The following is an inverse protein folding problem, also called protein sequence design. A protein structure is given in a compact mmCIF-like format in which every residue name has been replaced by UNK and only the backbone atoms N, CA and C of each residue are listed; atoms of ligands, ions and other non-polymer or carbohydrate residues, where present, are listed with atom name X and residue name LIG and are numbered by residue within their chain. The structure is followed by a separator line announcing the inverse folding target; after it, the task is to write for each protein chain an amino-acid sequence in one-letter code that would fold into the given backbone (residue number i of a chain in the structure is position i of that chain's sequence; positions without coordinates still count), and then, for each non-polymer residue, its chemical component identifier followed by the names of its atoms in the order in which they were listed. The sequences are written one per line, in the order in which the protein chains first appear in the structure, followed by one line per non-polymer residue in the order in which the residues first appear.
data_IF_357844665822
#
_entry.id   IF_357844665822
#
_cell.length_a   1.000
_cell.length_b   1.000
_cell.length_c   1.000
_cell.angle_alpha   90.00
_cell.angle_beta   90.00
_cell.angle_gamma   90.00
#
_symmetry.space_group_name_H-M   'P 1'
#
loop_
_entity.id
_entity.type
_entity.pdbx_description
1 polymer ?
#
# COMPACT_ATOMS: atom_id res chain seq x y z
N UNK A 1 3.50 -13.32 9.10
CA UNK A 1 5.05 -14.03 8.49
C UNK A 1 4.41 -15.39 8.07
N UNK A 2 5.53 -16.44 7.99
CA UNK A 2 4.60 -17.90 7.64
C UNK A 2 4.78 -18.75 8.87
N UNK A 3 3.98 -19.59 9.03
CA UNK A 3 4.09 -20.68 9.71
C UNK A 3 5.60 -21.22 10.06
N UNK A 4 5.90 -20.77 11.45
CA UNK A 4 7.31 -21.19 12.11
C UNK A 4 8.92 -20.27 11.76
N UNK A 5 8.26 -18.93 11.26
CA UNK A 5 8.68 -17.49 11.61
C UNK A 5 8.85 -17.07 13.06
N UNK A 6 9.83 -16.49 14.35
CA UNK A 6 9.50 -15.98 14.78
C UNK A 6 10.50 -14.82 14.43
N UNK A 7 9.86 -13.27 15.16
CA UNK A 7 10.76 -12.15 15.36
C UNK A 7 11.68 -12.81 16.59
N UNK A 8 13.20 -12.18 15.95
CA UNK A 8 13.77 -11.83 17.50
C UNK A 8 14.06 -10.88 17.40
N UNK A 9 13.94 -10.11 16.91
CA UNK A 9 13.64 -8.15 17.14
C UNK A 9 13.46 -7.85 16.31
N UNK A 10 13.06 -6.37 15.95
CA UNK A 10 13.26 -5.34 15.10
C UNK A 10 14.53 -4.67 15.21
N UNK A 11 14.55 -4.29 14.38
CA UNK A 11 16.19 -3.92 14.00
C UNK A 11 16.03 -2.00 13.61
N UNK A 12 15.05 -1.76 13.07
CA UNK A 12 14.78 -0.23 12.46
C UNK A 12 12.96 0.27 12.20
N UNK A 13 12.90 1.03 12.23
CA UNK A 13 11.24 1.62 11.89
C UNK A 13 10.87 1.97 13.40
N UNK A 14 9.62 2.45 12.79
CA UNK A 14 9.37 3.53 13.85
C UNK A 14 7.64 2.93 14.17
N UNK A 15 7.54 2.27 15.55
CA UNK A 15 5.87 1.82 15.64
C UNK A 15 4.56 2.72 15.77
N UNK A 16 3.73 2.92 14.69
CA UNK A 16 2.87 3.76 14.68
C UNK A 16 3.07 4.30 13.22
N UNK A 17 4.02 4.09 12.86
CA UNK A 17 4.88 5.48 11.56
C UNK A 17 5.01 4.07 10.84
N UNK A 18 3.59 4.08 9.67
CA UNK A 18 3.87 3.66 8.61
C UNK A 18 4.41 4.03 7.51
N UNK A 19 5.25 4.85 7.23
CA UNK A 19 6.14 5.93 6.39
C UNK A 19 7.42 5.38 6.69
N UNK A 20 7.54 4.67 7.35
CA UNK A 20 8.97 4.39 7.31
C UNK A 20 9.22 2.43 7.15
N UNK A 21 10.57 2.17 6.80
CA UNK A 21 10.72 0.93 6.39
C UNK A 21 11.09 0.55 7.66
N UNK A 22 10.36 -0.51 8.12
CA UNK A 22 10.50 -1.77 8.95
C UNK A 22 10.93 -2.66 8.66
N UNK A 23 12.09 -2.87 9.62
CA UNK A 23 13.44 -4.67 9.70
C UNK A 23 13.05 -4.81 10.61
N UNK A 24 12.96 -6.35 10.62
CA UNK A 24 13.56 -7.16 11.60
C UNK A 24 13.76 -8.54 11.25
N UNK A 25 14.85 -9.47 12.29
CA UNK A 25 15.06 -10.32 12.09
C UNK A 25 14.46 -11.33 12.85
N UNK A 26 14.40 -12.53 11.60
CA UNK A 26 13.35 -13.61 12.20
C UNK A 26 13.90 -14.80 12.57
N UNK A 27 13.84 -15.56 13.08
CA UNK A 27 14.55 -16.87 13.02
C UNK A 27 13.51 -17.81 12.32
N UNK A 28 13.51 -18.90 10.98
CA UNK A 28 13.37 -19.36 10.22
C UNK A 28 13.87 -20.70 10.20
N UNK A 29 13.20 -21.81 10.85
CA UNK A 29 13.38 -23.42 10.61
C UNK A 29 15.02 -23.57 11.72
N UNK A 30 15.57 -22.55 12.66
CA UNK A 30 17.01 -22.31 13.01
C UNK A 30 17.52 -21.19 12.69
N UNK A 31 17.61 -20.46 11.19
CA UNK A 31 18.05 -19.33 10.33
C UNK A 31 17.70 -18.53 10.64
N UNK A 32 18.70 -17.11 11.20
CA UNK A 32 18.06 -15.92 11.13
C UNK A 32 18.15 -15.31 10.03
N UNK A 33 17.16 -14.53 9.44
CA UNK A 33 17.07 -14.06 8.01
C UNK A 33 16.29 -12.63 8.53
N UNK A 34 16.71 -11.45 7.97
CA UNK A 34 16.46 -10.27 7.80
C UNK A 34 14.84 -9.92 6.71
N UNK A 35 13.84 -9.32 7.11
CA UNK A 35 12.89 -9.09 6.19
C UNK A 35 12.69 -7.46 6.32
N UNK A 36 12.80 -6.82 5.10
CA UNK A 36 12.00 -5.72 5.18
C UNK A 36 10.97 -5.31 4.69
N UNK A 37 10.15 -4.27 5.43
CA UNK A 37 8.83 -4.02 5.11
C UNK A 37 8.42 -2.60 5.14
N UNK A 38 7.59 -2.21 4.32
CA UNK A 38 7.37 -1.01 4.28
C UNK A 38 5.99 -1.02 4.01
N UNK A 39 4.88 -0.78 5.27
CA UNK A 39 3.42 -0.85 5.46
C UNK A 39 3.23 -0.02 4.45
N UNK A 40 3.24 1.13 3.84
CA UNK A 40 2.79 2.05 2.12
C UNK A 40 2.68 1.49 1.30
N UNK A 41 3.66 0.68 1.18
CA UNK A 41 3.99 -0.50 0.09
C UNK A 41 4.51 0.47 -0.42
N UNK A 42 4.79 0.28 -1.96
CA UNK A 42 6.28 1.09 -3.21
C UNK A 42 5.06 2.24 -3.85
N UNK A 43 3.84 1.40 -3.72
CA UNK A 43 2.78 2.60 -4.91
C UNK A 43 2.63 4.04 -4.55
N UNK A 44 2.87 4.58 -4.52
CA UNK A 44 2.00 5.98 -4.77
C UNK A 44 0.75 5.80 -5.50
N UNK A 45 -0.67 5.99 -4.67
CA UNK A 45 -1.93 6.04 -5.81
C UNK A 45 -1.99 7.37 -6.07
N UNK A 46 -2.38 8.42 -6.91
CA UNK A 46 -2.51 9.40 -7.29
C UNK A 46 -3.95 9.36 -7.38
N UNK A 47 -4.84 9.54 -6.55
CA UNK A 47 -6.52 9.94 -6.62
C UNK A 47 -6.84 10.78 -6.65
N UNK A 48 -7.40 11.54 -8.25
CA UNK A 48 -7.68 12.73 -8.32
C UNK A 48 -9.38 12.39 -8.02
N UNK A 49 -9.70 13.20 -7.39
CA UNK A 49 -11.56 13.99 -7.78
C UNK A 49 -11.79 14.40 -8.32
N UNK A 50 -12.53 14.48 -9.44
CA UNK A 50 -13.86 15.44 -10.27
C UNK A 50 -14.69 15.33 -10.26
N UNK A 51 -14.66 16.82 -9.79
CA UNK A 51 -16.11 16.99 -9.90
C UNK A 51 -16.53 18.04 -10.71
N UNK A 52 -18.15 17.29 -11.30
CA UNK A 52 -18.26 18.04 -12.55
C UNK A 52 -19.25 19.10 -11.83
N UNK A 53 -19.14 20.23 -12.81
CA UNK A 53 -19.02 21.87 -12.86
C UNK A 53 -20.67 22.20 -12.94
N UNK A 54 -21.56 21.16 -13.32
CA UNK A 54 -22.90 20.75 -13.38
C UNK A 54 -23.45 19.63 -13.30
N UNK A 55 -24.67 19.64 -12.67
CA UNK A 55 -25.13 18.23 -12.48
C UNK A 55 -25.55 17.22 -14.17
N UNK A 56 -25.02 16.46 -14.14
CA UNK A 56 -24.44 15.47 -15.48
C UNK A 56 -25.83 14.36 -15.36
N UNK A 57 -26.81 14.23 -16.38
CA UNK A 57 -27.84 13.37 -16.87
C UNK A 57 -26.91 12.50 -16.63
N UNK A 58 -27.40 11.07 -16.86
CA UNK A 58 -27.22 9.53 -16.97
C UNK A 58 -26.03 9.21 -17.41
N UNK A 59 -26.36 10.25 -19.22
CA UNK A 59 -25.81 10.12 -20.41
C UNK A 59 -24.39 10.91 -20.41
N UNK A 60 -24.57 11.93 -19.84
CA UNK A 60 -23.17 12.98 -19.13
C UNK A 60 -21.96 12.15 -18.42
N UNK A 61 -22.53 11.12 -17.22
CA UNK A 61 -22.36 10.83 -16.24
C UNK A 61 -21.14 9.18 -16.87
N UNK A 62 -22.16 8.53 -18.19
CA UNK A 62 -21.57 7.78 -18.79
C UNK A 62 -20.21 8.28 -19.85
N UNK A 63 -20.40 9.03 -20.35
CA UNK A 63 -19.22 9.91 -21.31
C UNK A 63 -18.09 10.37 -20.15
N UNK A 64 -18.28 10.51 -19.15
CA UNK A 64 -17.23 11.02 -18.29
C UNK A 64 -16.48 9.74 -18.09
N UNK A 65 -17.45 9.04 -17.49
CA UNK A 65 -16.73 7.33 -17.16
C UNK A 65 -16.15 6.92 -17.99
N UNK A 66 -16.21 6.88 -19.32
CA UNK A 66 -15.79 6.48 -20.35
C UNK A 66 -14.06 7.14 -20.46
N UNK A 67 -14.57 8.67 -20.34
CA UNK A 67 -12.69 9.82 -20.78
C UNK A 67 -11.72 9.22 -19.50
N UNK A 68 -12.32 9.05 -18.49
CA UNK A 68 -11.68 8.76 -17.42
C UNK A 68 -11.14 7.37 -17.46
N UNK A 69 -12.20 6.90 -18.02
CA UNK A 69 -11.13 4.41 -18.14
C UNK A 69 -10.47 4.67 -18.67
N UNK A 70 -10.35 6.13 -19.84
CA UNK A 70 -9.39 5.18 -21.12
C UNK A 70 -9.24 4.78 -22.41
N UNK A 71 -11.07 4.77 -22.76
CA UNK A 71 -11.24 4.16 -23.65
C UNK A 71 -11.87 5.01 -24.72
#
# INVERSE_FOLDING_TARGET
LRNGMTIVKREAGKPGDSRVELVYLVKDGGVEKRIRYLPEGKKRHVTQNIVPVARLDEAGRRALARRLGGE
#
